data_IF_424064820350
#
_entry.id   IF_424064820350
#
_cell.length_a   1.000
_cell.length_b   1.000
_cell.length_c   1.000
_cell.angle_alpha   90.00
_cell.angle_beta   90.00
_cell.angle_gamma   90.00
#
_symmetry.space_group_name_H-M   'P 1'
#
loop_
_entity.id
_entity.type
_entity.pdbx_description
1 polymer ?
#
# COMPACT_ATOMS: atom_id res chain seq x y z
N UNK A 1 21.54 -15.93 5.84
CA UNK A 1 21.07 -15.83 4.28
C UNK A 1 20.40 -14.87 4.35
N UNK A 2 20.26 -14.73 3.10
CA UNK A 2 19.04 -12.92 3.19
C UNK A 2 17.49 -12.59 3.10
N UNK A 3 17.21 -13.90 3.16
CA UNK A 3 15.97 -14.12 3.68
C UNK A 3 15.39 -13.64 4.96
N UNK A 4 16.14 -14.21 6.12
CA UNK A 4 16.00 -14.40 7.17
C UNK A 4 16.46 -12.74 8.01
N UNK A 5 17.30 -11.96 7.62
CA UNK A 5 17.80 -10.66 7.80
C UNK A 5 16.69 -9.85 7.49
N UNK A 6 16.09 -10.18 5.97
CA UNK A 6 14.47 -9.19 5.82
C UNK A 6 13.53 -9.68 6.63
N UNK A 7 13.23 -10.78 6.89
CA UNK A 7 11.95 -10.82 7.85
C UNK A 7 12.67 -10.17 8.74
N UNK A 8 13.59 -10.51 9.06
CA UNK A 8 13.96 -9.99 11.12
C UNK A 8 13.56 -8.54 10.97
N UNK A 9 14.36 -7.61 9.37
CA UNK A 9 13.88 -6.09 9.47
C UNK A 9 12.41 -5.73 9.51
N UNK A 10 11.73 -6.57 8.98
CA UNK A 10 10.53 -6.29 8.24
C UNK A 10 9.83 -6.67 9.70
N UNK A 11 9.79 -7.55 10.04
CA UNK A 11 9.51 -7.83 12.06
C UNK A 11 9.63 -6.95 12.66
N UNK A 12 10.81 -6.38 12.76
CA UNK A 12 11.55 -5.15 13.91
C UNK A 12 10.30 -3.61 13.43
N UNK A 13 10.37 -3.58 12.16
CA UNK A 13 9.47 -2.35 11.96
C UNK A 13 7.82 -3.03 12.17
N UNK A 14 7.52 -3.78 11.95
CA UNK A 14 6.00 -3.96 12.46
C UNK A 14 5.78 -4.23 13.81
N UNK A 15 6.65 -4.66 14.76
CA UNK A 15 6.57 -4.74 16.28
C UNK A 15 6.67 -3.29 16.86
N UNK A 16 7.73 -2.57 16.35
CA UNK A 16 7.93 -1.54 16.81
C UNK A 16 7.51 -0.40 16.35
N UNK A 17 6.67 -0.04 14.89
CA UNK A 17 6.21 1.15 14.59
C UNK A 17 4.30 0.65 14.05
N UNK A 18 4.22 -0.43 13.44
CA UNK A 18 2.63 -0.75 12.89
C UNK A 18 1.75 -0.99 14.14
N UNK A 19 2.23 -2.25 14.78
CA UNK A 19 1.19 -2.79 15.78
C UNK A 19 0.51 -1.42 16.52
N UNK A 20 -0.39 -1.39 16.83
CA UNK A 20 -0.70 -0.51 17.83
C UNK A 20 -0.61 -0.92 19.51
N UNK A 21 -0.95 0.47 20.39
CA UNK A 21 -0.88 -0.11 21.62
C UNK A 21 -1.90 -1.21 22.00
N UNK A 22 -2.03 -1.64 23.30
CA UNK A 22 -3.56 -2.92 23.90
C UNK A 22 -3.96 -3.57 22.76
N UNK A 23 -2.88 -3.82 22.05
CA UNK A 23 -2.80 -5.00 21.01
C UNK A 23 -2.18 -6.29 21.63
N UNK A 24 -2.90 -7.73 22.12
CA UNK A 24 -2.19 -9.18 22.16
C UNK A 24 -1.29 -9.60 21.09
N UNK A 25 0.30 -9.92 21.02
CA UNK A 25 0.58 -10.29 20.03
C UNK A 25 1.08 -11.59 20.67
N UNK A 26 1.61 -12.56 19.67
CA UNK A 26 2.38 -13.85 19.78
C UNK A 26 3.26 -14.21 19.09
N UNK A 27 4.54 -14.64 19.60
CA UNK A 27 5.66 -14.89 18.05
C UNK A 27 5.48 -16.29 17.94
N UNK A 28 5.40 -16.65 16.65
CA UNK A 28 5.90 -18.07 16.32
C UNK A 28 6.74 -18.02 15.18
N UNK A 29 7.24 -19.54 15.58
CA UNK A 29 8.33 -19.71 14.31
C UNK A 29 7.94 -21.15 13.81
N UNK A 30 8.40 -21.97 12.78
CA UNK A 30 8.30 -22.77 12.28
C UNK A 30 9.08 -23.36 11.02
N UNK A 31 9.71 -24.51 11.45
CA UNK A 31 10.77 -25.19 10.58
C UNK A 31 10.31 -26.68 10.04
N UNK A 32 11.27 -27.53 10.43
CA UNK A 32 10.70 -29.29 10.62
C UNK A 32 9.70 -29.00 11.57
N UNK A 33 10.11 -28.00 12.51
CA UNK A 33 8.78 -28.18 14.03
C UNK A 33 8.44 -27.01 14.33
N UNK A 34 7.61 -26.64 14.69
CA UNK A 34 6.51 -25.15 15.51
C UNK A 34 6.71 -25.10 17.04
N UNK A 35 7.26 -23.93 17.17
CA UNK A 35 7.83 -23.45 18.43
C UNK A 35 6.67 -22.13 18.88
N UNK A 36 6.51 -21.71 19.90
CA UNK A 36 5.99 -20.13 20.55
C UNK A 36 7.17 -19.61 20.92
N UNK A 37 7.60 -18.37 20.39
CA UNK A 37 9.07 -17.73 21.07
C UNK A 37 8.17 -17.19 21.53
N UNK A 38 7.16 -16.43 21.97
CA UNK A 38 6.24 -15.46 22.54
C UNK A 38 5.01 -16.10 22.36
N UNK A 39 4.62 -15.79 23.75
CA UNK A 39 2.79 -16.19 24.43
C UNK A 39 2.88 -14.53 23.92
N UNK A 40 0.84 -14.89 23.95
CA UNK A 40 0.35 -13.30 23.90
C UNK A 40 1.01 -12.40 24.60
N UNK A 41 1.38 -11.68 24.75
CA UNK A 41 2.17 -10.32 25.21
C UNK A 41 1.38 -9.28 24.72
N UNK A 42 0.88 -8.29 25.56
CA UNK A 42 0.41 -7.15 25.78
C UNK A 42 1.49 -6.04 25.32
N UNK A 43 1.36 -5.11 23.91
CA UNK A 43 2.15 -4.35 23.76
C UNK A 43 1.45 -2.94 24.65
N UNK A 44 2.56 -2.90 25.63
CA UNK A 44 2.46 -1.45 26.09
C UNK A 44 3.62 -0.99 26.45
N UNK A 45 3.86 -0.15 25.60
CA UNK A 45 5.25 1.17 25.19
C UNK A 45 6.31 0.46 24.98
N UNK A 46 7.05 0.68 24.29
CA UNK A 46 8.53 0.47 24.01
C UNK A 46 9.41 -0.85 24.60
N UNK A 47 9.48 -0.79 25.71
CA UNK A 47 9.55 -2.36 26.28
C UNK A 47 9.47 -3.36 26.28
N UNK A 48 8.13 -3.50 25.94
CA UNK A 48 7.22 -4.70 25.39
C UNK A 48 7.25 -4.78 24.03
N UNK A 49 7.86 -3.83 22.92
CA UNK A 49 7.68 -4.13 21.53
C UNK A 49 9.75 -4.54 21.85
N UNK A 50 10.49 -4.38 22.33
CA UNK A 50 12.00 -4.44 22.62
C UNK A 50 12.06 -6.09 22.78
N UNK A 51 11.12 -6.20 23.96
CA UNK A 51 11.00 -7.68 24.40
C UNK A 51 10.45 -8.82 23.29
N UNK A 52 9.92 -8.25 22.09
CA UNK A 52 9.11 -9.28 20.97
C UNK A 52 10.36 -9.24 19.90
N UNK A 53 11.16 -8.05 19.61
CA UNK A 53 12.02 -7.91 18.84
C UNK A 53 13.16 -8.74 18.75
N UNK A 54 13.57 -8.93 19.98
CA UNK A 54 14.52 -9.74 20.41
C UNK A 54 14.41 -11.48 20.47
N UNK A 55 13.32 -11.97 20.28
CA UNK A 55 12.76 -12.61 20.19
C UNK A 55 12.61 -13.06 18.25
N UNK A 56 12.97 -12.59 17.62
CA UNK A 56 12.55 -12.57 16.30
C UNK A 56 13.67 -14.06 15.82
N UNK A 57 13.51 -14.75 15.19
CA UNK A 57 14.93 -15.14 14.53
C UNK A 57 15.56 -14.93 13.61
N UNK A 58 17.04 -15.46 14.44
CA UNK A 58 18.02 -14.86 13.69
C UNK A 58 18.95 -15.66 12.40
N UNK A 59 18.33 -17.04 12.57
CA UNK A 59 18.67 -18.32 11.93
C UNK A 59 17.38 -18.95 10.87
N UNK A 60 18.21 -19.40 9.61
CA UNK A 60 17.24 -20.29 9.37
C UNK A 60 17.81 -21.40 9.09
N UNK A 61 17.16 -22.38 9.32
CA UNK A 61 17.33 -23.68 9.28
C UNK A 61 16.10 -25.28 9.40
N UNK A 62 15.98 -26.58 8.79
CA UNK A 62 15.55 -27.60 8.51
C UNK A 62 14.89 -27.38 7.37
N UNK A 63 13.60 -28.13 7.39
CA UNK A 63 13.20 -28.16 6.40
C UNK A 63 11.88 -26.92 6.71
N UNK A 64 10.17 -27.19 5.51
CA UNK A 64 9.54 -26.04 5.81
C UNK A 64 7.98 -27.12 5.87
N UNK A 65 7.22 -26.84 7.25
CA UNK A 65 6.76 -27.52 7.59
C UNK A 65 5.29 -25.94 8.10
N UNK A 66 4.68 -25.88 6.89
CA UNK A 66 3.82 -24.56 7.07
C UNK A 66 2.49 -25.47 8.18
N UNK A 67 1.85 -26.31 7.64
CA UNK A 67 0.41 -26.58 8.37
C UNK A 67 0.81 -26.87 10.09
N UNK A 68 2.57 -27.28 10.26
CA UNK A 68 2.44 -27.61 12.22
C UNK A 68 2.86 -26.06 12.22
N UNK A 69 3.51 -24.94 11.64
CA UNK A 69 3.39 -23.47 11.82
C UNK A 69 2.00 -22.97 12.13
N UNK A 70 1.28 -23.36 11.46
CA UNK A 70 -0.02 -22.75 11.50
C UNK A 70 -0.98 -23.21 12.49
N UNK A 71 -0.87 -24.69 12.86
CA UNK A 71 -1.55 -25.07 13.90
C UNK A 71 -0.86 -24.96 15.49
N UNK A 72 0.08 -24.51 15.50
CA UNK A 72 1.01 -23.84 16.63
C UNK A 72 0.89 -22.42 16.69
N UNK A 73 0.32 -21.81 15.37
CA UNK A 73 -0.09 -20.24 16.10
C UNK A 73 -1.69 -20.49 16.15
N UNK A 74 -2.93 -21.54 15.64
CA UNK A 74 -3.66 -21.61 16.75
C UNK A 74 -3.46 -21.76 18.18
N UNK A 75 -3.03 -22.82 18.75
CA UNK A 75 -2.62 -22.88 19.66
C UNK A 75 -1.96 -21.69 20.65
N UNK A 76 -0.84 -20.64 19.88
CA UNK A 76 -0.80 -19.51 20.67
C UNK A 76 -1.92 -18.72 21.08
N UNK A 77 -3.13 -18.34 19.92
CA UNK A 77 -4.26 -17.51 20.14
C UNK A 77 -5.36 -18.22 21.54
N UNK A 78 -5.51 -19.57 21.06
CA UNK A 78 -6.47 -20.50 22.37
C UNK A 78 -5.96 -20.24 23.48
N UNK A 79 -4.54 -19.27 23.81
CA UNK A 79 -4.23 -19.64 25.45
C UNK A 79 -4.42 -18.22 25.82
N UNK A 80 -5.55 -17.61 25.78
CA UNK A 80 -6.45 -16.37 26.18
C UNK A 80 -8.04 -16.80 26.57
N UNK A 81 -8.67 -17.21 25.37
CA UNK A 81 -10.00 -17.53 25.84
C UNK A 81 -10.22 -19.03 24.99
N UNK A 82 -9.23 -19.81 24.32
CA UNK A 82 -10.02 -21.09 24.40
C UNK A 82 -10.37 -20.96 22.65
N UNK A 83 -10.50 -19.77 22.01
CA UNK A 83 -10.84 -19.59 20.61
C UNK A 83 -9.51 -18.94 19.60
N UNK A 84 -10.36 -19.08 18.40
CA UNK A 84 -9.49 -18.26 17.16
C UNK A 84 -10.09 -17.70 16.39
N UNK A 85 -11.67 -17.31 16.51
CA UNK A 85 -12.64 -16.53 16.21
C UNK A 85 -12.49 -15.09 16.00
N UNK A 86 -11.77 -13.93 15.21
CA UNK A 86 -11.47 -13.27 15.40
C UNK A 86 -10.29 -12.31 15.00
N UNK A 87 -9.91 -13.64 15.80
CA UNK A 87 -7.92 -13.61 15.78
C UNK A 87 -7.65 -13.55 14.48
N UNK A 88 -6.42 -12.58 14.24
CA UNK A 88 -5.37 -12.43 13.33
C UNK A 88 -4.41 -13.43 13.44
N UNK A 89 -3.50 -13.99 11.61
CA UNK A 89 -2.36 -14.40 12.08
C UNK A 89 -1.65 -13.90 10.63
N UNK A 90 -0.76 -13.16 11.10
CA UNK A 90 0.23 -12.93 9.99
C UNK A 90 1.65 -13.84 9.55
N UNK A 91 1.20 -14.77 8.76
CA UNK A 91 1.82 -15.86 8.41
C UNK A 91 2.99 -15.85 6.66
N UNK A 92 3.83 -15.66 7.48
CA UNK A 92 5.19 -15.03 6.33
C UNK A 92 5.74 -16.26 6.12
N UNK A 93 5.78 -16.60 4.72
CA UNK A 93 6.27 -17.69 4.26
C UNK A 93 7.51 -17.91 2.90
N UNK A 94 8.39 -18.17 2.60
CA UNK A 94 9.17 -18.13 1.16
C UNK A 94 7.73 -18.99 0.35
N UNK A 95 7.12 -20.24 0.95
CA UNK A 95 6.80 -20.99 0.37
C UNK A 95 7.12 -22.03 -0.50
N UNK A 96 8.04 -22.60 -0.11
CA UNK A 96 8.71 -24.20 -0.35
C UNK A 96 8.20 -24.91 0.62
N UNK A 97 6.93 -25.22 0.65
CA UNK A 97 6.47 -26.37 1.86
C UNK A 97 6.91 -27.46 1.35
N UNK A 98 7.36 -28.50 2.56
CA UNK A 98 7.82 -29.89 2.62
C UNK A 98 6.76 -30.57 2.67
N UNK A 99 5.80 -30.00 3.38
CA UNK A 99 4.45 -30.54 3.61
C UNK A 99 3.08 -30.14 3.14
N UNK A 100 2.00 -31.00 2.12
CA UNK A 100 0.87 -30.37 1.47
C UNK A 100 0.46 -29.81 2.42
N UNK A 101 0.43 -27.99 2.06
CA UNK A 101 -0.32 -27.32 2.54
C UNK A 101 -2.04 -27.02 2.63
N UNK A 102 -2.38 -27.83 1.34
CA UNK A 102 -3.40 -28.02 1.26
C UNK A 102 -4.14 -29.10 2.66
N UNK A 103 -3.56 -29.86 3.40
CA UNK A 103 -4.16 -30.42 3.99
C UNK A 103 -4.36 -29.71 5.15
N UNK A 104 -3.72 -28.88 5.86
CA UNK A 104 -4.08 -27.57 6.96
C UNK A 104 -5.16 -26.43 6.44
N UNK A 105 -5.61 -26.24 5.03
CA UNK A 105 -6.57 -25.74 4.77
C UNK A 105 -8.08 -25.65 4.83
N UNK A 106 -8.78 -26.96 5.18
CA UNK A 106 -10.03 -26.92 5.55
C UNK A 106 -10.11 -26.48 7.54
N UNK A 107 -8.87 -27.10 8.14
CA UNK A 107 -8.44 -26.29 9.45
C UNK A 107 -8.84 -24.90 9.57
N UNK A 108 -7.64 -24.04 8.50
CA UNK A 108 -7.67 -22.84 8.40
C UNK A 108 -9.05 -21.97 8.19
N UNK A 109 -9.75 -22.57 7.37
CA UNK A 109 -11.11 -22.13 7.05
C UNK A 109 -12.24 -22.38 8.61
N UNK A 110 -12.26 -23.14 9.00
CA UNK A 110 -12.76 -23.52 10.42
C UNK A 110 -12.37 -23.05 11.60
N UNK A 111 -11.31 -22.30 11.85
CA UNK A 111 -10.92 -21.82 12.74
C UNK A 111 -11.64 -20.92 13.01
N UNK A 112 -12.06 -20.00 12.24
CA UNK A 112 -12.70 -18.63 12.12
C UNK A 112 -11.28 -17.72 12.30
N UNK A 113 -10.08 -17.75 12.52
CA UNK A 113 -9.07 -16.45 12.70
C UNK A 113 -9.14 -16.17 11.00
N UNK A 114 -8.62 -14.93 10.74
CA UNK A 114 -8.63 -14.08 9.95
C UNK A 114 -7.06 -14.03 9.29
N UNK A 115 -6.47 -15.19 8.27
CA UNK A 115 -5.10 -15.64 8.05
C UNK A 115 -4.87 -14.68 6.79
N UNK A 116 -3.57 -13.78 7.31
CA UNK A 116 -3.25 -12.88 6.15
C UNK A 116 -2.24 -14.03 5.66
N UNK A 117 -1.58 -13.72 4.56
CA UNK A 117 -0.76 -14.68 3.52
C UNK A 117 0.35 -13.68 3.41
N UNK A 118 1.95 -13.98 3.59
CA UNK A 118 2.88 -13.18 3.19
C UNK A 118 3.72 -14.77 2.42
N UNK A 119 3.91 -14.06 0.83
CA UNK A 119 4.52 -15.21 -0.03
C UNK A 119 6.25 -14.14 -0.50
N UNK A 120 6.89 -14.91 0.52
CA UNK A 120 8.22 -14.56 0.21
C UNK A 120 9.17 -14.93 -0.68
N UNK A 121 8.89 -14.91 -2.11
CA UNK A 121 9.39 -15.59 -2.97
C UNK A 121 8.35 -16.18 -3.73
N UNK A 122 9.07 -16.29 -5.21
CA UNK A 122 8.46 -16.59 -6.34
C UNK A 122 7.59 -17.80 -6.27
N UNK A 123 7.49 -18.78 -5.68
CA UNK A 123 7.31 -20.44 -5.24
C UNK A 123 6.11 -20.57 -4.66
N UNK A 124 5.76 -19.48 -3.73
CA UNK A 124 5.02 -19.91 -3.06
C UNK A 124 3.48 -20.18 -3.48
N UNK A 125 2.93 -21.10 -3.05
CA UNK A 125 1.92 -22.11 -3.00
C UNK A 125 0.22 -21.58 -3.56
N UNK A 126 -0.38 -21.60 -4.30
CA UNK A 126 -1.79 -20.86 -4.63
C UNK A 126 -2.79 -21.23 -3.28
N UNK A 127 -2.40 -22.24 -2.69
CA UNK A 127 -3.20 -22.29 -1.61
C UNK A 127 -3.13 -21.60 -0.29
N UNK A 128 -1.84 -20.83 -0.52
CA UNK A 128 -1.80 -19.31 0.34
C UNK A 128 -2.76 -18.43 0.16
N UNK A 129 -2.90 -18.04 -1.04
CA UNK A 129 -3.87 -17.15 -1.71
C UNK A 129 -5.31 -17.35 -0.84
N UNK A 130 -5.79 -18.72 -1.56
CA UNK A 130 -7.10 -19.27 -1.29
C UNK A 130 -7.14 -19.36 -0.06
N UNK A 131 -6.09 -19.66 1.22
CA UNK A 131 -6.10 -19.38 2.51
C UNK A 131 -6.93 -18.05 2.68
N UNK A 132 -6.72 -17.06 2.81
CA UNK A 132 -6.29 -16.10 2.78
C UNK A 132 -7.55 -15.49 2.39
N UNK A 133 -8.20 -15.43 1.22
CA UNK A 133 -9.53 -15.31 0.58
C UNK A 133 -10.56 -15.49 1.67
N UNK A 134 -10.51 -16.92 1.90
CA UNK A 134 -11.46 -18.01 2.81
C UNK A 134 -11.40 -17.23 4.20
N UNK A 135 -10.68 -16.62 4.67
CA UNK A 135 -10.55 -16.53 6.20
C UNK A 135 -10.49 -14.54 6.00
N UNK A 136 -11.27 -14.14 5.12
CA UNK A 136 -11.37 -12.71 5.15
C UNK A 136 -10.35 -12.06 5.33
N UNK A 137 -8.58 -12.60 5.30
CA UNK A 137 -7.23 -11.55 5.60
C UNK A 137 -7.13 -11.22 4.07
N UNK A 138 -5.58 -11.14 3.43
CA UNK A 138 -5.01 -10.51 3.38
C UNK A 138 -4.05 -11.40 2.48
N UNK A 139 -3.90 -11.53 0.76
CA UNK A 139 -2.48 -12.11 0.57
C UNK A 139 -1.62 -10.70 -0.27
N UNK A 140 -0.37 -11.37 0.54
CA UNK A 140 0.94 -10.28 -0.57
C UNK A 140 2.05 -11.36 -0.73
N UNK A 141 2.94 -10.72 -1.97
CA UNK A 141 4.17 -11.09 -2.48
C UNK A 141 4.94 -10.32 -1.87
N UNK A 142 5.94 -10.40 -1.70
CA UNK A 142 7.20 -9.90 -1.59
C UNK A 142 8.21 -10.47 -2.08
N UNK A 143 9.23 -9.77 -3.05
CA UNK A 143 10.44 -10.19 -3.97
C UNK A 143 11.73 -10.15 -3.03
N UNK A 144 12.46 -10.75 -2.73
CA UNK A 144 13.48 -11.24 -1.67
C UNK A 144 14.43 -10.47 -2.29
N UNK A 145 14.26 -8.54 -2.23
CA UNK A 145 15.38 -7.95 -2.79
C UNK A 145 14.95 -6.56 -1.41
N UNK A 146 15.95 -6.04 -1.37
CA UNK A 146 15.94 -4.42 -0.51
C UNK A 146 15.28 -3.37 -1.65
N UNK A 147 15.96 -3.50 -2.91
CA UNK A 147 15.50 -2.48 -3.93
C UNK A 147 13.89 -2.40 -4.08
N UNK A 148 12.91 -3.46 -3.45
CA UNK A 148 11.76 -3.50 -3.84
C UNK A 148 10.63 -2.33 -2.47
N UNK A 149 11.56 -2.76 -1.23
CA UNK A 149 10.96 -2.93 -0.32
C UNK A 149 9.44 -3.82 0.15
N UNK A 150 8.99 -4.36 -1.00
CA UNK A 150 8.22 -4.93 -0.49
C UNK A 150 7.56 -6.25 0.25
N UNK A 151 9.00 -6.49 0.87
CA UNK A 151 8.20 -7.66 2.83
C UNK A 151 7.98 -5.87 4.08
N UNK A 152 8.57 -4.97 3.82
CA UNK A 152 8.04 -3.80 4.87
C UNK A 152 6.49 -3.10 3.94
N UNK A 153 6.54 -3.10 3.40
CA UNK A 153 5.11 -3.28 2.52
C UNK A 153 4.00 -3.60 2.55
N UNK A 154 4.49 -5.29 2.73
CA UNK A 154 3.38 -6.37 2.89
C UNK A 154 3.21 -5.69 4.47
N UNK A 155 3.87 -6.29 5.46
CA UNK A 155 3.58 -5.69 6.70
C UNK A 155 2.81 -4.52 7.05
N UNK A 156 3.37 -3.14 6.19
CA UNK A 156 2.48 -2.07 6.71
C UNK A 156 1.16 -2.36 5.59
N UNK A 157 0.77 -2.85 4.58
CA UNK A 157 -0.62 -3.17 4.38
C UNK A 157 -1.34 -4.62 5.18
N UNK A 158 -0.97 -4.83 6.46
CA UNK A 158 -1.96 -5.55 6.93
C UNK A 158 -2.08 -5.14 8.41
N UNK A 159 -3.01 -4.13 8.19
CA UNK A 159 -2.95 -3.28 10.27
C UNK A 159 -4.47 -4.09 10.24
N UNK A 160 -4.44 -3.99 11.97
CA UNK A 160 -5.44 -4.95 12.10
C UNK A 160 -6.09 -3.25 12.54
N UNK A 161 -7.77 -3.11 11.96
CA UNK A 161 -8.41 -1.51 11.96
C UNK A 161 -9.14 -1.65 13.40
N UNK A 162 -8.79 -0.80 14.08
CA UNK A 162 -9.94 -1.20 15.26
C UNK A 162 -11.16 0.01 15.51
N UNK A 163 -11.27 0.20 14.03
CA UNK A 163 -12.10 1.25 14.07
C UNK A 163 -11.84 2.81 14.18
N UNK A 164 -10.92 3.05 14.27
CA UNK A 164 -10.52 4.44 14.36
C UNK A 164 -9.02 4.64 13.62
N UNK A 165 -9.94 5.59 11.79
CA UNK A 165 -8.97 6.08 10.76
C UNK A 165 -7.57 7.08 11.63
N UNK A 166 -7.66 7.20 12.90
CA UNK A 166 -6.64 8.41 13.45
C UNK A 166 -5.58 7.52 14.04
N UNK A 167 -5.54 6.50 14.53
CA UNK A 167 -5.04 5.72 15.34
C UNK A 167 -3.86 4.65 13.76
N UNK A 168 -4.49 4.98 12.65
CA UNK A 168 -3.77 3.76 11.67
C UNK A 168 -2.19 4.46 11.48
N UNK A 169 -1.47 3.79 10.93
CA UNK A 169 -0.15 4.08 10.61
C UNK A 169 -0.22 4.65 9.19
N UNK A 170 0.32 5.41 8.69
CA UNK A 170 0.45 6.33 7.88
C UNK A 170 1.61 6.05 7.20
N UNK A 171 1.61 5.65 6.14
CA UNK A 171 2.93 5.38 5.17
C UNK A 171 3.42 6.19 4.25
N UNK A 172 3.77 7.73 4.54
CA UNK A 172 4.28 8.23 3.37
C UNK A 172 5.32 8.36 2.45
N UNK A 173 5.76 7.79 2.72
CA UNK A 173 7.52 7.23 1.89
C UNK A 173 7.28 5.49 1.55
N UNK A 174 7.84 4.88 0.80
CA UNK A 174 8.75 3.52 0.43
C UNK A 174 9.51 3.37 -0.57
N UNK A 175 10.58 3.63 -0.76
CA UNK A 175 11.10 3.56 -1.81
C UNK A 175 12.73 2.99 -1.30
N UNK A 176 13.27 2.08 -2.34
CA UNK A 176 14.36 1.41 -2.34
C UNK A 176 15.42 1.45 -3.44
N UNK A 177 16.75 1.90 -3.46
CA UNK A 177 17.69 2.23 -4.31
C UNK A 177 18.91 1.23 -3.97
N UNK A 178 19.57 1.28 -5.57
CA UNK A 178 21.13 0.40 -5.46
C UNK A 178 21.76 1.84 -5.43
N UNK A 179 22.76 2.08 -4.54
CA UNK A 179 23.15 3.19 -4.33
C UNK A 179 24.90 3.59 -3.95
N UNK A 180 25.50 4.00 -4.99
CA UNK A 180 26.92 4.38 -4.82
C UNK A 180 27.34 5.48 -4.33
N UNK A 181 26.65 6.70 -3.87
CA UNK A 181 27.12 8.01 -3.34
C UNK A 181 25.64 8.43 -2.63
N UNK A 182 25.23 9.18 -3.02
CA UNK A 182 23.87 9.58 -1.75
C UNK A 182 22.47 9.03 -2.57
N UNK A 183 22.26 8.39 -1.09
CA UNK A 183 20.53 8.26 -1.33
C UNK A 183 19.52 9.08 -0.95
N UNK A 184 19.28 10.08 -1.62
CA UNK A 184 18.34 11.52 -1.10
C UNK A 184 16.91 11.47 -1.71
N UNK A 185 16.26 12.46 -1.16
CA UNK A 185 14.99 12.69 -1.01
C UNK A 185 13.91 13.65 -0.60
N UNK A 186 13.07 13.95 -0.83
CA UNK A 186 11.85 14.63 0.30
C UNK A 186 10.65 14.12 0.01
N UNK A 187 9.97 13.88 1.39
CA UNK A 187 9.23 13.51 1.86
C UNK A 187 8.05 14.62 2.17
N UNK A 188 7.05 15.15 1.62
CA UNK A 188 6.01 15.81 2.23
C UNK A 188 5.10 15.40 3.29
N UNK A 189 4.82 16.38 4.44
CA UNK A 189 4.50 16.31 5.43
C UNK A 189 3.05 16.97 5.60
N UNK A 190 1.83 16.65 5.32
CA UNK A 190 0.55 17.76 5.36
C UNK A 190 0.77 18.14 7.04
N UNK A 191 -0.52 19.11 7.44
CA UNK A 191 -0.91 19.47 8.37
C UNK A 191 -1.61 18.33 8.94
N UNK A 192 -2.24 17.23 8.75
CA UNK A 192 -3.12 16.58 9.29
C UNK A 192 -2.34 15.05 9.61
N UNK A 193 -0.97 14.76 9.08
CA UNK A 193 -0.12 13.39 9.59
C UNK A 193 1.60 14.91 10.52
N UNK A 194 1.76 13.72 11.45
CA UNK A 194 2.88 14.28 12.18
C UNK A 194 3.09 13.28 13.53
N UNK A 195 2.33 12.75 13.80
CA UNK A 195 2.28 11.82 15.37
C UNK A 195 2.94 10.75 15.12
N UNK A 196 4.02 10.86 16.19
CA UNK A 196 4.98 9.42 16.13
C UNK A 196 5.52 9.47 14.58
N UNK A 197 5.97 10.22 14.19
CA UNK A 197 7.06 10.18 12.26
C UNK A 197 8.19 9.28 12.57
N UNK A 198 8.19 8.83 12.17
CA UNK A 198 9.98 7.65 11.83
C UNK A 198 10.68 8.09 10.13
N UNK A 199 11.54 7.82 10.21
CA UNK A 199 12.46 7.91 9.05
C UNK A 199 13.74 6.33 9.72
N UNK A 200 12.78 5.26 8.70
CA UNK A 200 13.30 4.19 9.25
C UNK A 200 13.98 3.65 7.81
N UNK A 201 15.49 3.38 7.28
CA UNK A 201 16.49 3.22 6.74
C UNK A 201 17.04 1.81 6.86
N UNK A 202 16.60 0.80 5.94
CA UNK A 202 17.37 -0.25 5.84
C UNK A 202 18.18 -0.33 4.80
N UNK A 203 19.51 -0.65 5.39
CA UNK A 203 21.05 -1.29 4.83
C UNK A 203 21.21 -2.49 4.64
N UNK A 204 21.97 -2.68 3.46
CA UNK A 204 22.75 -4.16 2.61
C UNK A 204 23.98 -4.52 3.72
N UNK A 205 25.03 -3.52 3.76
CA UNK A 205 26.39 -3.72 3.68
C UNK A 205 26.74 -3.13 5.00
N UNK A 206 27.03 -1.77 5.20
CA UNK A 206 27.29 -0.75 5.90
C UNK A 206 26.71 0.70 6.29
N UNK A 207 26.80 1.07 7.47
CA UNK A 207 25.94 1.99 7.94
C UNK A 207 26.01 3.08 7.01
N UNK A 208 25.18 4.03 6.45
CA UNK A 208 25.29 4.94 6.23
C UNK A 208 25.39 6.45 7.01
N UNK A 209 26.63 7.30 6.00
CA UNK A 209 26.21 8.46 6.94
C UNK A 209 24.92 8.89 6.74
N UNK A 210 23.76 9.55 8.32
CA UNK A 210 22.42 10.17 8.20
C UNK A 210 22.69 11.62 7.81
N UNK A 211 21.88 12.27 7.40
CA UNK A 211 21.43 13.61 7.25
C UNK A 211 19.64 13.51 6.90
N UNK A 212 18.76 14.17 7.96
CA UNK A 212 17.30 14.39 7.88
C UNK A 212 17.60 16.03 7.91
N UNK A 213 16.88 16.67 7.68
CA UNK A 213 16.30 17.65 7.49
C UNK A 213 14.83 18.25 7.64
N UNK A 214 14.56 18.99 8.44
CA UNK A 214 13.05 19.26 9.07
C UNK A 214 12.89 20.19 8.13
N UNK A 215 11.88 20.89 7.82
CA UNK A 215 11.11 21.86 6.69
C UNK A 215 11.61 23.19 7.44
N UNK A 216 12.13 23.32 8.86
CA UNK A 216 12.40 25.01 9.63
C UNK A 216 13.79 24.98 9.43
N UNK A 217 14.85 23.69 9.51
CA UNK A 217 15.65 23.87 8.84
C UNK A 217 16.51 23.07 10.06
N UNK A 218 16.21 22.62 11.28
CA UNK A 218 16.90 21.57 11.90
C UNK A 218 16.99 20.53 11.47
N UNK A 219 18.51 19.82 11.72
CA UNK A 219 18.92 18.64 10.58
C UNK A 219 19.10 18.03 11.97
N UNK A 220 19.26 16.60 11.52
CA UNK A 220 18.88 15.32 12.11
C UNK A 220 20.49 14.35 11.65
N UNK A 221 21.05 13.81 13.04
CA UNK A 221 22.42 13.32 12.20
C UNK A 221 22.80 11.81 12.68
N UNK A 222 23.78 10.96 12.99
CA UNK A 222 23.72 10.13 13.71
C UNK A 222 23.24 9.94 14.96
N UNK A 223 23.59 11.08 16.15
CA UNK A 223 23.38 10.98 17.10
C UNK A 223 21.91 11.41 17.27
N UNK A 224 20.75 11.72 16.65
CA UNK A 224 19.63 11.76 16.29
C UNK A 224 18.93 10.26 16.49
N UNK A 225 19.55 9.55 15.40
CA UNK A 225 19.17 8.09 15.22
C UNK A 225 19.35 6.57 15.91
N UNK A 226 18.86 5.70 16.08
CA UNK A 226 19.35 4.39 16.40
C UNK A 226 20.12 3.52 15.60
N UNK A 227 20.50 2.32 15.56
CA UNK A 227 21.34 1.54 14.71
C UNK A 227 21.28 0.52 15.19
N UNK A 228 20.74 -0.51 14.85
CA UNK A 228 20.62 -2.27 15.14
C UNK A 228 19.88 -2.78 14.07
N UNK A 229 20.51 -4.27 13.77
CA UNK A 229 20.16 -5.10 12.61
C UNK A 229 20.04 -4.47 11.25
N UNK A 230 21.37 -3.35 10.85
CA UNK A 230 21.39 -2.93 9.65
C UNK A 230 20.10 -2.38 9.59
N UNK A 231 19.73 -1.33 10.47
CA UNK A 231 18.20 -0.52 10.28
C UNK A 231 18.56 0.76 11.30
N UNK A 232 18.60 1.87 9.96
CA UNK A 232 18.74 3.39 10.96
C UNK A 232 17.10 3.64 11.39
N UNK A 233 16.75 4.23 12.83
CA UNK A 233 15.57 4.97 12.49
C UNK A 233 15.63 5.95 13.48
N UNK A 234 15.45 6.98 12.74
CA UNK A 234 14.69 8.59 13.49
C UNK A 234 13.40 8.56 14.01
N UNK A 235 13.35 8.72 14.67
CA UNK A 235 11.76 8.96 15.43
C UNK A 235 12.11 10.87 15.68
N UNK A 236 11.22 11.14 15.29
CA UNK A 236 10.83 12.74 15.20
C UNK A 236 10.46 13.49 16.19
N UNK A 237 10.48 13.82 17.25
CA UNK A 237 9.81 14.23 18.47
C UNK A 237 8.79 14.84 18.62
N UNK A 238 7.56 14.78 19.16
CA UNK A 238 6.56 15.43 19.22
C UNK A 238 5.79 15.14 17.46
N UNK A 239 5.24 16.30 17.95
CA UNK A 239 4.18 16.25 16.24
C UNK A 239 5.61 16.60 15.21
N UNK A 240 5.66 16.08 13.64
CA UNK A 240 6.53 16.24 12.63
C UNK A 240 6.41 17.79 12.41
N UNK A 241 7.23 18.50 11.87
CA UNK A 241 6.37 20.13 11.29
C UNK A 241 6.29 20.14 9.64
N UNK A 242 4.94 20.12 9.55
CA UNK A 242 4.14 20.31 8.43
C UNK A 242 5.31 20.91 6.84
N UNK A 243 5.39 20.10 5.94
CA UNK A 243 6.25 21.17 4.32
C UNK A 243 7.15 20.00 4.27
N UNK A 244 8.14 20.35 3.46
CA UNK A 244 9.34 19.29 2.86
C UNK A 244 10.49 18.64 3.74
N UNK A 245 9.88 17.80 4.49
CA UNK A 245 11.49 16.86 4.87
C UNK A 245 12.38 16.03 3.91
N UNK A 246 13.56 16.82 4.25
CA UNK A 246 14.54 16.65 2.78
C UNK A 246 15.65 15.26 3.85
N UNK A 247 15.71 13.90 3.41
CA UNK A 247 16.71 13.08 3.79
C UNK A 247 18.06 13.02 2.85
N UNK A 248 19.20 12.70 3.65
CA UNK A 248 20.11 12.33 2.60
C UNK A 248 20.97 10.97 3.22
N UNK A 249 21.16 9.98 2.62
CA UNK A 249 22.08 9.00 3.42
C UNK A 249 23.52 8.72 2.83
N UNK A 250 24.27 8.78 2.83
CA UNK A 250 25.87 8.87 2.15
C UNK A 250 26.29 7.32 2.14
N UNK A 251 26.32 6.74 1.04
CA UNK A 251 26.93 5.25 0.87
C UNK A 251 28.55 5.16 1.65
N UNK A 252 28.63 4.70 2.88
CA UNK A 252 30.88 5.23 2.45
C UNK A 252 31.03 4.03 2.09
N UNK A 253 30.93 2.94 1.35
CA UNK A 253 31.76 2.07 0.39
C UNK A 253 31.81 2.23 -0.43
N UNK A 254 33.12 1.72 -0.88
CA UNK A 254 33.22 1.46 -2.45
C UNK A 254 32.81 0.98 -3.47
N UNK A 255 32.10 0.32 -3.18
CA UNK A 255 31.18 -0.63 -4.06
C UNK A 255 29.39 0.29 -3.46
N UNK A 256 28.60 -0.16 -4.56
CA UNK A 256 27.11 -0.20 -4.22
C UNK A 256 26.52 -1.03 -3.49
N UNK A 257 25.44 -0.38 -2.87
CA UNK A 257 24.77 -1.39 -1.58
C UNK A 257 22.92 -1.21 -2.02
N UNK A 258 22.45 -1.96 -1.53
CA UNK A 258 20.94 -1.31 -1.50
C UNK A 258 20.81 -1.01 0.07
N UNK A 259 19.83 -0.11 -0.39
CA UNK A 259 19.62 0.46 0.24
C UNK A 259 17.66 0.86 0.47
N UNK A 260 16.45 1.24 1.33
CA UNK A 260 15.26 0.96 1.53
C UNK A 260 15.05 2.22 2.20
N UNK A 261 14.39 3.29 2.29
CA UNK A 261 13.60 3.49 2.94
C UNK A 261 12.09 3.84 2.97
N UNK A 262 11.68 3.71 4.62
CA UNK A 262 10.04 3.82 4.66
C UNK A 262 9.84 5.10 5.51
N UNK A 263 8.98 5.92 5.29
CA UNK A 263 8.63 6.80 6.08
C UNK A 263 7.25 6.74 6.89
N UNK A 264 6.79 6.71 7.75
CA UNK A 264 5.71 6.19 8.53
C UNK A 264 5.42 7.78 9.45
N UNK A 265 3.90 7.93 9.70
CA UNK A 265 3.47 8.68 10.58
C UNK A 265 2.02 8.13 11.33
N UNK A 266 1.52 9.05 12.09
CA UNK A 266 0.23 9.16 12.61
C UNK A 266 -0.64 10.38 12.37
N UNK A 267 -1.68 10.27 12.26
CA UNK A 267 -3.13 11.69 12.16
C UNK A 267 -2.27 12.64 13.35
N UNK A 268 -1.60 13.80 13.26
CA UNK A 268 -1.46 14.82 13.66
C UNK A 268 -1.96 15.09 15.42
N UNK A 269 -3.06 14.71 15.23
CA UNK A 269 -4.55 15.16 16.25
C UNK A 269 -5.38 14.08 15.91
N UNK A 270 -6.18 13.52 17.07
CA UNK A 270 -7.11 12.72 17.53
C UNK A 270 -8.49 13.42 16.68
N UNK A 271 -8.85 14.29 17.01
CA UNK A 271 -9.84 15.19 16.45
C UNK A 271 -10.04 15.44 14.61
N UNK A 272 -9.05 16.00 13.97
CA UNK A 272 -8.64 15.60 12.41
C UNK A 272 -8.07 14.69 11.87
N UNK A 273 -9.24 13.97 11.27
CA UNK A 273 -8.88 12.58 10.07
C UNK A 273 -7.63 13.04 9.35
N UNK A 274 -6.70 12.11 9.02
CA UNK A 274 -5.74 12.26 7.83
C UNK A 274 -6.17 12.31 6.92
N UNK A 275 -5.60 12.49 5.57
CA UNK A 275 -5.76 12.15 4.32
C UNK A 275 -5.33 10.60 3.93
N UNK A 276 -6.00 9.69 3.53
CA UNK A 276 -6.05 8.35 3.65
C UNK A 276 -5.94 8.52 1.82
N UNK A 277 -5.91 7.14 1.94
CA UNK A 277 -6.14 6.43 0.31
C UNK A 277 -6.05 4.96 0.69
N UNK A 278 -7.21 4.81 -0.45
CA UNK A 278 -7.70 3.32 -0.32
C UNK A 278 -7.86 2.57 -2.04
N UNK A 279 -7.09 1.88 -1.85
CA UNK A 279 -6.40 0.84 -3.52
C UNK A 279 -7.63 -0.25 -3.47
N UNK A 280 -7.72 -0.34 -4.75
CA UNK A 280 -8.86 -1.32 -5.13
C UNK A 280 -8.73 -2.15 -6.49
N UNK A 281 -8.91 -3.20 -7.07
CA UNK A 281 -9.19 -3.51 -8.21
C UNK A 281 -10.34 -4.76 -8.43
N UNK A 282 -10.47 -4.15 -9.69
CA UNK A 282 -11.14 -5.29 -10.03
C UNK A 282 -10.77 -6.75 -10.33
N UNK A 283 -11.72 -8.07 -10.12
CA UNK A 283 -10.97 -8.90 -10.16
C UNK A 283 -10.98 -9.45 -11.64
N UNK A 284 -9.86 -9.80 -12.61
CA UNK A 284 -9.48 -9.98 -13.70
C UNK A 284 -10.26 -11.50 -14.06
N UNK A 285 -11.43 -11.12 -14.56
CA UNK A 285 -12.29 -12.73 -15.17
C UNK A 285 -11.16 -13.56 -15.94
N UNK A 286 -10.83 -14.73 -15.43
CA UNK A 286 -10.36 -16.04 -15.24
C UNK A 286 -9.87 -16.52 -16.71
N UNK A 287 -10.49 -16.03 -17.77
CA UNK A 287 -10.72 -16.06 -19.43
C UNK A 287 -9.52 -14.93 -19.64
N UNK A 288 -9.41 -14.08 -18.98
CA UNK A 288 -8.60 -12.41 -19.50
C UNK A 288 -9.82 -12.04 -20.11
N UNK A 289 -10.76 -11.66 -20.52
CA UNK A 289 -11.72 -11.32 -21.29
C UNK A 289 -12.21 -9.58 -21.09
N UNK A 290 -11.96 -9.56 -19.76
CA UNK A 290 -11.89 -8.28 -19.33
C UNK A 290 -10.72 -7.84 -18.73
N UNK A 291 -10.08 -6.39 -19.37
CA UNK A 291 -9.00 -5.87 -18.32
C UNK A 291 -9.49 -5.47 -17.24
N UNK A 292 -8.35 -5.66 -16.09
CA UNK A 292 -8.59 -5.13 -14.85
C UNK A 292 -8.32 -3.59 -14.71
N UNK A 293 -9.44 -3.15 -14.02
CA UNK A 293 -9.67 -1.91 -13.51
C UNK A 293 -8.35 -1.64 -12.24
N UNK A 294 -7.91 -0.20 -11.94
CA UNK A 294 -7.12 -0.07 -11.32
C UNK A 294 -7.87 1.32 -10.08
N UNK A 295 -8.26 1.25 -9.13
CA UNK A 295 -8.73 2.11 -8.63
C UNK A 295 -8.24 2.63 -7.28
N UNK A 296 -8.13 3.77 -7.15
CA UNK A 296 -7.32 4.60 -5.68
C UNK A 296 -8.10 5.23 -5.41
N UNK A 297 -9.17 5.54 -4.44
CA UNK A 297 -9.83 6.57 -3.26
C UNK A 297 -9.05 7.56 -2.79
N UNK A 298 -8.56 8.95 -2.85
CA UNK A 298 -8.00 9.30 -2.10
C UNK A 298 -8.76 10.19 -1.70
N UNK A 299 -9.26 10.43 0.07
CA UNK A 299 -10.07 11.26 0.74
C UNK A 299 -9.12 11.54 2.29
N UNK A 300 -9.80 12.74 2.80
CA UNK A 300 -9.71 12.80 4.32
C UNK A 300 -10.92 12.95 4.49
N UNK A 301 -11.39 12.11 5.56
CA UNK A 301 -12.97 11.30 6.34
C UNK A 301 -13.64 11.02 4.82
N UNK A 302 -14.70 11.88 5.01
CA UNK A 302 -15.97 11.42 3.58
C UNK A 302 -15.51 12.82 2.27
N UNK A 303 -14.65 13.73 2.65
CA UNK A 303 -14.24 14.13 1.40
C UNK A 303 -13.22 13.96 0.56
N UNK A 304 -14.15 13.85 -0.90
CA UNK A 304 -12.63 13.74 -1.66
C UNK A 304 -11.31 14.38 -2.11
N UNK A 305 -10.31 14.54 -2.37
CA UNK A 305 -9.32 14.88 -2.58
C UNK A 305 -8.73 14.90 -3.35
N UNK A 306 -8.98 16.09 -4.65
CA UNK A 306 -8.80 16.24 -6.03
C UNK A 306 -7.34 16.84 -6.32
N UNK A 307 -7.12 16.85 -7.76
CA UNK A 307 -5.83 17.23 -7.96
C UNK A 307 -4.90 16.78 -7.42
N UNK A 308 -4.73 15.14 -6.78
CA UNK A 308 -3.69 14.64 -6.66
C UNK A 308 -3.11 14.04 -8.01
N UNK A 309 -1.60 13.61 -7.38
CA UNK A 309 -1.06 12.63 -8.84
C UNK A 309 -1.12 11.14 -8.28
N UNK A 310 -1.94 10.66 -8.80
CA UNK A 310 -1.79 8.87 -8.51
C UNK A 310 -1.01 8.22 -9.38
N UNK A 311 0.15 7.17 -8.81
CA UNK A 311 0.68 6.39 -9.95
C UNK A 311 0.73 5.18 -9.23
N UNK A 312 0.65 3.35 -9.49
CA UNK A 312 0.39 2.77 -9.78
C UNK A 312 1.88 2.28 -10.27
N UNK A 313 2.17 1.42 -9.75
CA UNK A 313 3.67 0.10 -10.16
C UNK A 313 3.08 -1.26 -9.49
N UNK A 314 2.75 -2.20 -10.62
CA UNK A 314 2.73 -3.65 -10.46
C UNK A 314 3.66 -4.20 -11.04
N UNK A 315 4.30 -5.12 -10.06
CA UNK A 315 5.31 -5.85 -10.27
C UNK A 315 5.05 -7.61 -10.38
N UNK A 316 5.44 -8.23 -11.16
CA UNK A 316 5.12 -9.67 -10.93
C UNK A 316 6.54 -10.36 -10.68
N UNK A 317 6.09 -11.48 -9.80
CA UNK A 317 7.12 -12.82 -9.61
C UNK A 317 8.11 -12.99 -11.17
N UNK A 318 7.40 -12.93 -12.41
CA UNK A 318 8.59 -13.30 -13.65
C UNK A 318 9.44 -12.00 -13.53
N UNK A 319 9.24 -10.83 -12.99
CA UNK A 319 10.03 -9.76 -13.30
C UNK A 319 9.36 -8.77 -14.65
N UNK A 320 7.97 -9.13 -15.30
CA UNK A 320 7.61 -8.09 -15.45
C UNK A 320 7.49 -6.81 -14.53
N UNK A 321 7.34 -5.74 -15.00
CA UNK A 321 6.74 -4.17 -14.37
C UNK A 321 6.00 -3.34 -15.14
N UNK A 322 5.35 -2.77 -14.65
CA UNK A 322 4.04 -1.95 -15.04
C UNK A 322 3.99 -0.94 -14.39
N UNK A 323 3.91 0.20 -14.84
CA UNK A 323 3.57 1.56 -14.22
C UNK A 323 3.10 2.58 -14.64
N UNK A 324 1.76 2.84 -13.96
CA UNK A 324 0.36 3.18 -14.69
C UNK A 324 -0.41 4.72 -13.78
N UNK A 325 -0.19 5.91 -14.55
CA UNK A 325 -0.89 7.01 -13.92
C UNK A 325 -2.41 6.98 -13.98
N UNK A 326 -3.13 7.20 -12.59
CA UNK A 326 -4.52 7.22 -12.60
C UNK A 326 -5.04 8.19 -12.79
N UNK A 327 -6.10 8.54 -13.27
CA UNK A 327 -6.61 9.94 -13.27
C UNK A 327 -8.22 9.94 -12.68
N UNK A 328 -8.47 11.11 -12.57
CA UNK A 328 -9.69 11.37 -11.50
C UNK A 328 -10.17 12.62 -12.96
N UNK A 329 -10.88 12.07 -13.85
CA UNK A 329 -11.29 12.86 -15.33
C UNK A 329 -12.52 12.57 -15.70
N UNK A 330 -13.23 11.73 -15.40
CA UNK A 330 -14.34 11.36 -15.95
C UNK A 330 -14.68 10.43 -17.10
N UNK A 331 -13.60 10.02 -17.66
CA UNK A 331 -13.08 9.50 -19.05
C UNK A 331 -12.26 7.65 -18.42
N UNK A 332 -12.83 6.79 -19.50
CA UNK A 332 -12.11 5.58 -19.49
C UNK A 332 -12.92 4.50 -18.43
N UNK A 333 -11.98 4.14 -17.48
CA UNK A 333 -11.98 3.32 -16.42
C UNK A 333 -12.93 4.31 -14.97
N UNK A 334 -12.81 5.98 -15.28
CA UNK A 334 -13.57 6.60 -14.33
C UNK A 334 -14.43 7.21 -14.71
N UNK A 335 -15.56 6.88 -13.79
CA UNK A 335 -16.67 7.08 -14.05
C UNK A 335 -17.12 8.21 -13.54
N UNK A 336 -16.39 9.31 -13.13
CA UNK A 336 -17.18 10.60 -12.21
C UNK A 336 -16.17 11.29 -12.36
N UNK A 337 -15.89 12.36 -13.01
CA UNK A 337 -14.76 13.04 -12.78
C UNK A 337 -15.14 14.37 -11.34
N UNK A 338 -13.88 14.35 -10.56
CA UNK A 338 -14.07 15.06 -9.55
C UNK A 338 -14.45 14.43 -8.57
N UNK A 339 -14.65 13.53 -8.36
CA UNK A 339 -14.98 12.27 -6.76
C UNK A 339 -13.83 11.90 -6.25
N UNK A 340 -12.69 12.16 -6.27
CA UNK A 340 -11.64 11.58 -5.80
C UNK A 340 -11.05 10.08 -5.96
N UNK A 341 -11.86 9.66 -6.96
CA UNK A 341 -11.60 8.15 -7.16
C UNK A 341 -10.86 8.52 -8.46
N UNK A 342 -9.39 7.75 -8.38
CA UNK A 342 -8.72 8.33 -9.98
C UNK A 342 -8.96 6.39 -10.17
N UNK A 343 -8.79 6.54 -11.41
CA UNK A 343 -8.96 4.96 -12.12
C UNK A 343 -7.82 4.69 -13.34
N UNK A 344 -7.85 3.83 -13.92
CA UNK A 344 -7.66 3.35 -15.06
C UNK A 344 -7.73 1.89 -15.11
N UNK A 345 -7.80 1.41 -16.92
CA UNK A 345 -7.17 -0.12 -17.09
C UNK A 345 -5.96 -0.22 -16.95
N UNK A 346 -5.83 -1.72 -16.79
CA UNK A 346 -4.54 -1.70 -17.50
C UNK A 346 -4.22 -3.26 -18.09
N UNK A 347 -3.52 -2.84 -19.52
CA UNK A 347 -3.80 -4.16 -20.43
C UNK A 347 -2.64 -5.09 -20.64
N UNK A 348 -1.60 -4.36 -20.01
CA UNK A 348 -0.50 -5.09 -20.38
C UNK A 348 0.45 -6.22 -19.06
N UNK A 349 -1.01 -6.47 -18.62
CA UNK A 349 -0.67 -7.53 -17.69
C UNK A 349 -0.18 -9.00 -18.24
N UNK A 350 0.67 -9.64 -17.78
CA UNK A 350 1.04 -10.89 -18.26
C UNK A 350 0.62 -12.33 -17.20
N UNK A 351 0.66 -13.20 -18.17
CA UNK A 351 0.68 -14.60 -16.66
C UNK A 351 1.84 -14.58 -15.70
N UNK A 352 1.20 -14.30 -14.29
CA UNK A 352 1.82 -13.96 -13.05
C UNK A 352 1.76 -13.57 -11.87
N UNK A 353 2.31 -13.36 -11.13
CA UNK A 353 1.38 -12.82 -9.30
C UNK A 353 2.01 -11.82 -9.31
N UNK A 354 1.74 -10.68 -8.69
CA UNK A 354 1.68 -9.31 -8.58
C UNK A 354 1.80 -8.70 -7.37
N UNK A 355 2.45 -8.00 -7.08
CA UNK A 355 2.22 -6.96 -6.08
C UNK A 355 2.14 -5.63 -6.44
N UNK A 356 1.43 -5.07 -5.97
CA UNK A 356 0.46 -3.50 -6.39
C UNK A 356 0.99 -2.34 -5.33
N UNK A 357 1.60 -1.23 -6.08
CA UNK A 357 2.29 0.11 -5.06
C UNK A 357 2.05 1.36 -5.41
N UNK A 358 0.90 2.04 -4.53
CA UNK A 358 0.58 3.18 -5.70
C UNK A 358 1.01 4.00 -4.71
N UNK A 359 1.37 5.39 -5.21
CA UNK A 359 1.82 6.30 -4.47
C UNK A 359 1.27 8.08 -5.01
N UNK A 360 0.65 8.30 -4.25
CA UNK A 360 -0.38 9.66 -4.47
C UNK A 360 0.56 10.87 -3.90
N UNK A 361 1.01 11.69 -4.72
CA UNK A 361 1.23 12.73 -4.24
C UNK A 361 0.53 13.99 -4.45
N UNK A 362 0.64 15.50 -3.69
CA UNK A 362 0.14 16.76 -3.92
C UNK A 362 1.11 17.74 -4.08
N UNK A 363 1.66 18.22 -4.75
CA UNK A 363 2.62 19.26 -4.69
C UNK A 363 2.46 20.50 -4.74
N UNK A 364 1.27 20.60 -5.17
CA UNK A 364 0.45 22.28 -5.20
C UNK A 364 0.07 22.63 -3.81
N UNK A 365 0.10 21.84 -3.06
CA UNK A 365 -0.11 21.87 -1.50
C UNK A 365 -1.68 22.34 -1.37
N UNK A 366 -2.73 22.42 -2.14
CA UNK A 366 -3.50 23.31 -2.50
C UNK A 366 -4.81 21.78 -2.46
N UNK A 367 -5.18 21.61 -1.14
CA UNK A 367 -6.59 20.62 -1.63
C UNK A 367 -7.88 20.68 -2.38
N UNK A 368 -8.36 20.48 -2.90
CA UNK A 368 -9.63 20.92 -3.17
C UNK A 368 -10.75 19.50 -2.99
N UNK A 369 -11.41 19.82 -2.57
CA UNK A 369 -12.55 19.20 -1.66
C UNK A 369 -13.43 19.45 -2.54
N UNK A 370 -14.66 18.37 -2.81
CA UNK A 370 -16.07 18.75 -3.48
C UNK A 370 -16.84 18.09 -1.96
N UNK A 371 -17.43 18.96 -2.23
CA UNK A 371 -18.34 18.88 -0.50
C UNK A 371 -19.97 18.33 -1.34
N UNK A 372 -19.91 17.60 -2.51
CA UNK A 372 -20.97 16.98 -2.50
C UNK A 372 -20.56 15.40 -3.33
N UNK A 373 -21.21 14.84 -2.38
CA UNK A 373 -21.83 13.33 -2.84
C UNK A 373 -22.19 13.46 -4.53
N UNK A 374 -21.57 13.07 -4.97
CA UNK A 374 -22.89 13.10 -6.80
C UNK A 374 -23.75 12.15 -6.34
N UNK A 375 -25.38 12.72 -6.40
CA UNK A 375 -26.46 11.99 -6.72
C UNK A 375 -26.42 10.95 -7.61
N UNK A 376 -26.51 9.91 -7.52
CA UNK A 376 -26.22 8.62 -8.10
C UNK A 376 -26.95 8.67 -9.33
N UNK A 377 -27.84 9.96 -9.87
CA UNK A 377 -28.66 9.89 -10.86
C UNK A 377 -27.67 10.90 -11.98
N UNK A 378 -27.28 9.98 -13.01
CA UNK A 378 -27.38 10.82 -14.31
C UNK A 378 -27.41 11.88 -14.40
N UNK A 379 -26.53 12.95 -15.04
CA UNK A 379 -27.14 13.87 -15.77
C UNK A 379 -27.56 13.79 -17.18
N UNK A 380 -28.80 14.32 -17.36
CA UNK A 380 -29.41 14.17 -18.55
C UNK A 380 -29.56 15.39 -19.57
N UNK A 381 -28.09 15.52 -20.40
CA UNK A 381 -27.68 16.97 -21.10
C UNK A 381 -28.99 17.40 -21.92
N UNK A 382 -30.16 16.37 -22.19
CA UNK A 382 -31.39 16.93 -23.28
C UNK A 382 -32.13 15.76 -23.26
N UNK A 383 -33.32 16.22 -23.61
CA UNK A 383 -34.39 15.22 -24.24
C UNK A 383 -34.90 15.50 -25.23
N UNK A 384 -35.60 14.59 -25.95
CA UNK A 384 -36.17 15.02 -27.34
C UNK A 384 -37.56 14.84 -27.06
N UNK A 385 -38.26 16.17 -27.47
CA UNK A 385 -39.75 16.34 -27.36
C UNK A 385 -40.32 16.70 -28.67
N UNK A 386 -41.36 15.95 -29.77
CA UNK A 386 -41.84 16.34 -31.04
C UNK A 386 -40.59 16.50 -31.93
N UNK A 387 -39.66 15.25 -32.01
CA UNK A 387 -38.39 15.27 -32.79
C UNK A 387 -37.38 16.43 -32.92
N UNK A 388 -37.90 17.63 -31.72
CA UNK A 388 -36.55 18.34 -31.58
C UNK A 388 -35.94 18.40 -30.21
N UNK A 389 -34.60 18.79 -30.25
CA UNK A 389 -33.89 18.16 -28.69
C UNK A 389 -34.30 19.40 -28.03
N UNK A 390 -34.46 19.60 -26.55
CA UNK A 390 -34.40 20.37 -25.72
C UNK A 390 -33.42 20.15 -24.43
N UNK A 391 -32.70 21.40 -24.86
CA UNK A 391 -31.29 21.02 -23.59
C UNK A 391 -31.81 21.48 -22.22
N UNK A 392 -31.20 20.55 -21.33
CA UNK A 392 -31.52 20.62 -19.60
C UNK A 392 -30.48 22.06 -19.68
N UNK A 393 -30.54 22.74 -18.09
CA UNK A 393 -29.58 23.43 -17.94
C UNK A 393 -28.27 22.88 -17.80
N UNK A 394 -27.19 23.62 -17.90
CA UNK A 394 -25.40 22.78 -17.82
C UNK A 394 -25.69 22.23 -16.24
N UNK A 395 -25.19 21.01 -16.40
CA UNK A 395 -24.74 20.76 -14.84
C UNK A 395 -24.22 21.50 -14.25
N UNK A 396 -24.70 21.78 -12.92
CA UNK A 396 -24.14 22.81 -12.00
C UNK A 396 -22.59 22.31 -11.62
N UNK A 397 -21.56 23.28 -11.51
CA UNK A 397 -20.29 22.88 -11.21
C UNK A 397 -20.54 22.13 -9.95
N UNK A 398 -19.27 21.27 -9.74
CA UNK A 398 -19.06 20.66 -8.67
C UNK A 398 -18.75 21.77 -7.63
N UNK A 399 -19.07 22.19 -6.44
CA UNK A 399 -18.83 23.46 -5.65
C UNK A 399 -17.35 23.06 -4.67
N UNK A 400 -16.35 23.41 -5.23
CA UNK A 400 -14.97 22.69 -5.16
C UNK A 400 -14.73 23.79 -3.49
N UNK A 401 -14.56 23.74 -2.13
CA UNK A 401 -13.60 24.33 -1.56
C UNK A 401 -11.90 23.64 -1.45
N UNK A 402 -11.48 24.98 -1.15
CA UNK A 402 -10.06 24.87 -1.02
C UNK A 402 -9.75 24.95 0.42
N UNK A 403 -9.05 23.86 0.60
CA UNK A 403 -8.32 24.16 1.93
C UNK A 403 -7.16 23.74 1.72
N UNK A 404 -6.00 24.46 2.37
CA UNK A 404 -4.67 24.29 2.23
C UNK A 404 -4.05 23.46 3.46
N UNK A 405 -3.96 22.28 3.11
CA UNK A 405 -3.41 21.45 4.10
C UNK A 405 -2.01 21.11 3.85
N UNK A 406 -1.38 21.48 2.68
CA UNK A 406 -0.27 21.47 2.25
C UNK A 406 0.30 20.62 1.17
N UNK A 407 1.80 20.07 1.09
CA UNK A 407 1.62 19.42 -0.02
C UNK A 407 1.47 17.94 1.01
N UNK A 408 1.59 16.86 0.42
CA UNK A 408 1.06 15.58 0.43
C UNK A 408 1.93 14.46 0.09
N UNK A 409 2.14 13.36 0.76
CA UNK A 409 2.58 12.25 -0.26
C UNK A 409 2.19 11.23 1.11
N UNK A 410 1.22 10.16 0.44
CA UNK A 410 0.86 8.65 1.24
C UNK A 410 1.37 7.22 -0.38
N UNK A 411 2.32 6.48 0.73
CA UNK A 411 2.63 5.07 -0.44
C UNK A 411 1.53 4.43 0.00
N UNK A 412 0.63 3.33 -0.29
CA UNK A 412 0.14 2.21 0.01
C UNK A 412 0.56 1.13 -0.89
N UNK A 413 0.20 -0.39 -0.53
CA UNK A 413 0.53 -1.58 -0.87
C UNK A 413 -0.97 -2.10 -0.99
N UNK A 414 -1.69 -2.40 -2.27
CA UNK A 414 -2.41 -2.87 -2.43
C UNK A 414 -2.89 -4.37 -2.20
N UNK A 415 -3.44 -5.16 -1.81
CA UNK A 415 -3.37 -6.64 -2.27
C UNK A 415 -2.78 -7.23 -3.26
N UNK A 416 -1.57 -8.31 -3.38
CA UNK A 416 -1.22 -9.05 -4.12
C UNK A 416 -2.45 -10.00 -5.17
N UNK A 417 -2.58 -9.71 -5.89
CA UNK A 417 -3.30 -10.62 -7.72
C UNK A 417 -2.46 -11.82 -8.08
N UNK A 418 -3.52 -12.73 -8.96
CA UNK A 418 -2.79 -13.75 -9.87
C UNK A 418 -3.65 -13.12 -11.12
N UNK A 419 -2.87 -13.10 -12.43
CA UNK A 419 -3.53 -13.22 -13.48
C UNK A 419 -3.13 -14.50 -14.18
N UNK A 420 -4.05 -15.11 -14.13
CA UNK A 420 -4.18 -16.23 -14.93
C UNK A 420 -3.79 -16.26 -16.59
N UNK A 421 -4.49 -15.70 -17.09
CA UNK A 421 -4.51 -15.70 -18.54
C UNK A 421 -4.10 -14.24 -19.10
N UNK A 422 -3.22 -13.85 -20.15
CA UNK A 422 -3.34 -12.56 -20.48
C UNK A 422 -4.61 -11.65 -20.87
N UNK A 423 -4.42 -10.31 -20.84
CA UNK A 423 -5.69 -9.82 -20.96
C UNK A 423 -6.13 -9.90 -22.94
N UNK A 424 -7.34 -9.83 -22.90
CA UNK A 424 -7.61 -10.00 -24.19
C UNK A 424 -6.98 -8.91 -25.28
N UNK A 425 -6.27 -9.55 -26.68
CA UNK A 425 -5.47 -8.89 -27.21
C UNK A 425 -6.72 -7.88 -28.40
N UNK A 426 -5.87 -6.92 -28.88
CA UNK A 426 -6.65 -6.20 -29.28
C UNK A 426 -7.75 -5.73 -28.84
N UNK A 427 -7.91 -4.47 -27.93
CA UNK A 427 -9.26 -3.94 -27.04
C UNK A 427 -9.13 -3.06 -27.88
N UNK A 428 -10.72 -2.55 -28.24
CA UNK A 428 -11.15 -0.97 -28.67
C UNK A 428 -10.35 -0.08 -27.62
N UNK A 429 -10.22 1.24 -28.03
CA UNK A 429 -10.76 2.40 -27.36
C UNK A 429 -11.65 2.45 -26.51
N UNK A 430 -11.68 3.38 -25.24
CA UNK A 430 -12.46 4.06 -24.26
C UNK A 430 -13.81 4.60 -24.92
N UNK A 431 -14.97 4.85 -24.46
CA UNK A 431 -15.90 4.87 -25.24
C UNK A 431 -15.91 6.74 -24.60
N UNK A 432 -16.14 7.57 -25.78
CA UNK A 432 -16.08 9.43 -25.39
C UNK A 432 -17.61 9.53 -24.54
N UNK A 433 -17.48 10.08 -23.67
CA UNK A 433 -18.32 10.38 -22.51
C UNK A 433 -18.53 11.63 -22.34
N UNK A 434 -17.30 12.46 -22.86
CA UNK A 434 -17.30 14.17 -22.29
C UNK A 434 -17.25 14.99 -23.72
N UNK A 435 -17.80 14.58 -24.43
CA UNK A 435 -17.70 15.39 -26.01
C UNK A 435 -18.50 16.59 -26.13
N UNK A 436 -17.44 17.70 -25.97
CA UNK A 436 -17.93 19.37 -25.97
C UNK A 436 -17.82 20.04 -27.26
N UNK A 437 -18.71 20.63 -27.77
CA UNK A 437 -18.90 21.03 -28.87
C UNK A 437 -19.23 22.56 -28.71
N UNK A 438 -18.49 23.45 -29.67
CA UNK A 438 -18.64 24.99 -29.32
C UNK A 438 -18.62 25.51 -30.53
N UNK A 439 -19.56 26.38 -31.38
CA UNK A 439 -19.27 26.88 -32.51
C UNK A 439 -18.62 28.58 -31.86
N UNK A 440 -17.54 28.91 -32.78
CA UNK A 440 -17.19 30.00 -32.63
C UNK A 440 -17.20 30.42 -34.45
N UNK A 441 -17.72 31.49 -34.45
CA UNK A 441 -18.03 32.10 -35.93
C UNK A 441 -18.43 30.71 -37.22
N UNK A 442 -17.97 30.66 -37.92
CA UNK A 442 -17.75 29.46 -39.31
C UNK A 442 -17.60 27.94 -38.60
N UNK A 443 -17.08 28.10 -37.38
CA UNK A 443 -16.37 26.62 -37.21
C UNK A 443 -16.93 25.77 -35.91
N UNK A 444 -16.75 24.71 -35.88
CA UNK A 444 -17.27 24.05 -34.90
C UNK A 444 -15.78 23.04 -34.31
N UNK A 445 -15.68 23.75 -33.07
CA UNK A 445 -14.65 22.92 -31.63
C UNK A 445 -15.23 21.91 -31.24
N UNK A 446 -14.42 20.62 -31.34
CA UNK A 446 -15.06 19.32 -30.79
C UNK A 446 -13.83 19.16 -29.91
N UNK A 447 -13.94 19.27 -28.26
CA UNK A 447 -13.10 18.82 -27.24
C UNK A 447 -13.45 17.13 -26.31
N UNK A 448 -12.73 16.74 -26.23
CA UNK A 448 -12.89 15.45 -25.70
C UNK A 448 -11.72 15.17 -24.98
N UNK A 449 -11.81 14.01 -23.82
CA UNK A 449 -10.83 13.61 -23.47
C UNK A 449 -10.26 11.77 -24.23
N UNK A 450 -8.93 12.25 -24.42
CA UNK A 450 -8.51 11.23 -25.42
C UNK A 450 -8.72 9.35 -24.51
N UNK A 451 -9.08 8.76 -25.67
CA UNK A 451 -10.29 7.62 -25.10
C UNK A 451 -9.02 6.40 -25.37
N UNK A 452 -7.68 6.37 -25.27
CA UNK A 452 -6.92 5.97 -26.16
C UNK A 452 -6.53 4.75 -26.85
N UNK A 453 -5.65 3.81 -27.07
CA UNK A 453 -5.32 2.88 -28.34
C UNK A 453 -5.92 1.36 -27.69
N UNK A 454 -5.83 1.08 -26.64
CA UNK A 454 -6.18 -0.22 -25.81
C UNK A 454 -7.37 0.12 -24.40
N UNK A 455 -8.36 0.60 -24.62
CA UNK A 455 -8.94 1.24 -23.37
C UNK A 455 -8.66 2.32 -23.44
N UNK A 456 -8.07 3.10 -22.22
CA UNK A 456 -7.90 4.18 -22.06
C UNK A 456 -6.18 4.48 -21.87
N UNK A 457 -5.71 3.42 -22.76
CA UNK A 457 -3.97 3.70 -22.43
C UNK A 457 -3.43 3.62 -24.00
N UNK A 458 -2.57 3.96 -23.87
CA UNK A 458 -1.65 4.07 -25.59
C UNK A 458 -2.62 5.63 -25.98
N UNK A 459 -1.75 5.72 -27.67
CA UNK A 459 -1.98 7.53 -28.59
C UNK A 459 -2.34 6.44 -29.56
#
# INVERSE_FOLDING_TARGET
GGRIEQQHRAGTLFLSEIIDEEQFVALVTFSTEAQILSPLTLINGQASRDTLVKKLPETAGGYTYICKGLRKGFEALKSDDGKTVGDEIIFLTDGEASDNVQDCFQEAVQSGAIIHTIAFGPKADNVLKSMADKTGGIFQIAKDSLLSNQLVDAFSSITVFDGNPNTQPLQLESTGKLVTDWFNGTVPIDRTAGKHTTFTLIYEKSAPTVYIQSPSGLAYDQRNTTDSANTITLTVPGIAEPGDWKYSFLNREAAAQQMSLTVMSRAAREDVPPVTVTVRMTQQMRDGSKAMVVLAEVSQNYNPVLGARVWTTMESDTGHSEKLELFDNGAGADAFKDDGVYSRYSTKLKKGKYSLKVRVENQDGQVLYSLHRHSGSMYVPGFIVDGKVVLNPPKPPVDVQREDIGKFSRTLTGKSFVVESEGPSNVPPSRITDLIAEIQEDFVFLNWTAPGDDYDEGT
#
